data_IF_755024462328
#
_entry.id   IF_755024462328
#
_cell.length_a   1.000
_cell.length_b   1.000
_cell.length_c   1.000
_cell.angle_alpha   90.00
_cell.angle_beta   90.00
_cell.angle_gamma   90.00
#
_symmetry.space_group_name_H-M   'P 1'
#
loop_
_entity.id
_entity.type
_entity.pdbx_description
1 polymer ?
#
# COMPACT_ATOMS: atom_id res chain seq x y z
N UNK A 1 -5.70 -12.58 5.00
CA UNK A 1 -7.26 -12.69 5.00
C UNK A 1 -8.15 -12.86 6.14
N UNK A 2 -8.62 -14.03 6.15
CA UNK A 2 -9.97 -14.45 7.06
C UNK A 2 -10.08 -13.90 8.18
N UNK A 3 -8.92 -13.91 9.05
CA UNK A 3 -8.99 -13.02 10.42
C UNK A 3 -9.21 -11.49 10.03
N UNK A 4 -8.98 -10.94 8.93
CA UNK A 4 -8.79 -9.41 8.81
C UNK A 4 -10.24 -9.52 8.23
N UNK A 5 -10.81 -10.30 7.47
CA UNK A 5 -12.42 -10.40 7.37
C UNK A 5 -13.46 -10.44 8.39
N UNK A 6 -12.95 -11.36 9.05
CA UNK A 6 -13.25 -11.75 10.94
C UNK A 6 -13.96 -10.43 11.18
N UNK A 7 -12.30 -9.69 11.59
CA UNK A 7 -11.88 -8.60 12.47
C UNK A 7 -13.06 -7.32 11.54
N UNK A 8 -12.89 -7.16 10.55
CA UNK A 8 -13.94 -6.71 9.99
C UNK A 8 -15.78 -6.82 10.24
N UNK A 9 -15.58 -8.07 10.26
CA UNK A 9 -17.05 -8.32 10.60
C UNK A 9 -17.71 -8.33 11.74
N UNK A 10 -16.39 -8.12 12.66
CA UNK A 10 -16.59 -8.39 14.82
C UNK A 10 -16.89 -6.69 14.97
N UNK A 11 -15.90 -5.83 14.38
CA UNK A 11 -15.48 -4.65 15.00
C UNK A 11 -16.60 -3.71 14.85
N UNK A 12 -17.50 -3.19 15.27
CA UNK A 12 -18.44 -2.06 14.83
C UNK A 12 -18.05 -0.57 14.44
N UNK A 13 -16.67 -0.40 15.23
CA UNK A 13 -16.43 1.05 14.65
C UNK A 13 -15.34 0.68 13.09
N UNK A 14 -14.75 -0.38 13.26
CA UNK A 14 -14.21 -0.34 11.66
C UNK A 14 -15.38 -1.01 10.53
N UNK A 15 -15.94 -1.96 11.01
CA UNK A 15 -17.17 -2.23 10.07
C UNK A 15 -17.97 -0.61 9.26
N UNK A 16 -18.39 -0.03 10.31
CA UNK A 16 -19.01 1.73 10.21
C UNK A 16 -18.17 2.15 9.00
N UNK A 17 -16.71 2.65 9.46
CA UNK A 17 -15.68 3.27 8.36
C UNK A 17 -15.52 2.74 7.63
N UNK A 18 -15.34 1.21 7.17
CA UNK A 18 -15.73 0.50 5.90
C UNK A 18 -17.09 0.62 5.14
N UNK A 19 -18.22 0.49 5.33
CA UNK A 19 -19.23 0.79 4.88
C UNK A 19 -19.41 2.30 4.68
N UNK A 20 -19.30 2.91 4.73
CA UNK A 20 -19.47 4.86 3.97
C UNK A 20 -19.03 4.34 2.97
N UNK A 21 -17.27 4.33 2.67
CA UNK A 21 -16.47 4.28 1.08
C UNK A 21 -17.25 3.67 0.12
N UNK A 22 -17.41 2.02 0.98
CA UNK A 22 -18.19 1.33 0.17
C UNK A 22 -19.53 1.62 -0.43
N UNK A 23 -20.58 2.14 0.40
CA UNK A 23 -21.83 2.59 -0.42
C UNK A 23 -21.62 3.62 -0.91
N UNK A 24 -20.62 4.57 -0.89
CA UNK A 24 -20.28 5.73 -1.72
C UNK A 24 -20.24 5.11 -3.23
N UNK A 25 -19.03 4.12 -2.95
CA UNK A 25 -18.49 3.73 -4.30
C UNK A 25 -19.35 2.94 -5.27
N UNK A 26 -20.34 2.09 -4.69
CA UNK A 26 -21.28 1.66 -5.12
C UNK A 26 -22.36 2.07 -5.26
N UNK A 27 -23.16 2.92 -4.76
CA UNK A 27 -23.97 4.22 -4.95
C UNK A 27 -23.28 5.23 -6.25
N UNK A 28 -22.11 5.38 -6.87
CA UNK A 28 -22.05 6.25 -7.75
C UNK A 28 -21.81 5.01 -8.73
N UNK A 29 -21.33 4.04 -8.71
CA UNK A 29 -21.59 2.79 -9.89
C UNK A 29 -23.17 2.60 -10.19
N UNK A 30 -23.25 2.47 -9.33
CA UNK A 30 -24.94 2.88 -9.79
C UNK A 30 -25.99 4.04 -10.64
N UNK A 31 -25.79 4.86 -10.04
CA UNK A 31 -25.76 6.01 -10.72
C UNK A 31 -25.10 5.80 -12.07
N UNK A 32 -23.42 5.56 -12.42
CA UNK A 32 -22.96 5.70 -13.57
C UNK A 32 -24.15 5.17 -14.74
N UNK A 33 -23.98 3.48 -14.37
CA UNK A 33 -24.87 2.48 -14.86
C UNK A 33 -25.82 2.90 -15.31
N UNK A 34 -26.90 3.24 -14.19
CA UNK A 34 -28.16 3.89 -14.96
C UNK A 34 -28.34 4.89 -15.51
N UNK A 35 -27.48 5.72 -15.42
CA UNK A 35 -27.64 7.18 -16.79
C UNK A 35 -26.84 6.60 -18.09
N UNK A 36 -25.93 5.73 -17.81
CA UNK A 36 -25.36 4.87 -19.44
C UNK A 36 -26.67 4.44 -20.04
N UNK A 37 -27.59 3.39 -19.59
CA UNK A 37 -28.22 2.73 -19.88
C UNK A 37 -29.66 3.35 -20.20
N UNK A 38 -29.88 4.66 -19.69
CA UNK A 38 -31.00 5.20 -19.87
C UNK A 38 -30.35 6.13 -21.61
N UNK A 39 -28.89 6.50 -21.60
CA UNK A 39 -28.82 6.55 -22.80
C UNK A 39 -29.05 5.81 -23.86
N UNK A 40 -28.46 4.99 -23.77
CA UNK A 40 -28.05 4.04 -25.13
C UNK A 40 -29.50 3.12 -25.34
N UNK A 41 -30.56 3.29 -24.48
CA UNK A 41 -31.73 3.43 -24.78
C UNK A 41 -32.65 4.15 -25.33
N UNK A 42 -32.24 5.43 -24.91
CA UNK A 42 -32.88 7.26 -25.64
C UNK A 42 -32.22 7.03 -27.22
N UNK A 43 -30.75 6.68 -27.54
CA UNK A 43 -30.47 6.52 -28.86
C UNK A 43 -31.23 5.05 -29.53
N UNK A 44 -31.55 4.35 -28.71
CA UNK A 44 -32.24 3.31 -29.88
C UNK A 44 -31.30 1.49 -29.71
N UNK A 45 -30.25 1.74 -29.15
CA UNK A 45 -29.56 0.89 -29.57
C UNK A 45 -29.59 -0.01 -28.28
N UNK A 46 -30.47 -1.07 -28.21
CA UNK A 46 -31.42 -1.83 -27.15
C UNK A 46 -30.18 -2.97 -27.15
N UNK A 47 -29.02 -2.94 -27.87
CA UNK A 47 -28.03 -4.84 -27.77
C UNK A 47 -27.20 -4.18 -26.98
N UNK A 48 -26.88 -3.11 -26.47
CA UNK A 48 -25.79 -2.96 -25.49
C UNK A 48 -25.81 -3.53 -24.11
N UNK A 49 -24.50 -4.33 -23.24
CA UNK A 49 -24.54 -4.62 -22.25
C UNK A 49 -25.49 -3.63 -21.18
N UNK A 50 -26.72 -4.48 -20.23
CA UNK A 50 -27.30 -4.86 -19.21
C UNK A 50 -26.79 -3.63 -18.21
N UNK A 51 -27.40 -3.28 -17.67
CA UNK A 51 -27.12 -2.45 -16.20
C UNK A 51 -26.42 -2.77 -15.23
N UNK A 52 -26.68 -4.30 -15.10
CA UNK A 52 -25.82 -4.67 -14.33
C UNK A 52 -24.61 -4.99 -14.40
N UNK A 53 -24.30 -5.04 -16.28
CA UNK A 53 -22.53 -5.09 -16.34
C UNK A 53 -22.31 -3.93 -16.00
N UNK A 54 -23.02 -3.15 -16.64
CA UNK A 54 -22.17 -1.64 -16.48
C UNK A 54 -21.79 -1.40 -14.86
N UNK A 55 -22.68 -1.91 -14.27
CA UNK A 55 -22.43 -1.53 -12.74
C UNK A 55 -21.24 -2.41 -12.17
N UNK A 56 -21.09 -3.48 -12.84
CA UNK A 56 -20.55 -4.54 -12.20
C UNK A 56 -19.08 -3.95 -12.82
N UNK A 57 -18.55 -3.86 -14.07
CA UNK A 57 -17.45 -3.19 -14.81
C UNK A 57 -17.04 -1.81 -14.19
N UNK A 58 -17.97 -0.90 -13.67
CA UNK A 58 -17.56 0.66 -12.95
C UNK A 58 -17.12 0.18 -11.55
N UNK A 59 -17.92 -1.22 -10.83
CA UNK A 59 -17.62 -1.19 -9.93
C UNK A 59 -15.60 -2.08 -9.86
N UNK A 60 -15.67 -2.67 -10.50
CA UNK A 60 -14.56 -3.79 -10.45
C UNK A 60 -12.94 -2.51 -11.12
N UNK A 61 -13.38 -1.24 -11.70
CA UNK A 61 -12.95 -0.68 -12.44
C UNK A 61 -12.50 0.61 -11.29
N UNK A 62 -13.39 1.21 -10.84
CA UNK A 62 -13.06 2.38 -9.71
C UNK A 62 -12.62 1.48 -8.13
N UNK A 63 -12.99 0.15 -7.86
CA UNK A 63 -12.55 -0.75 -7.03
C UNK A 63 -10.49 -0.24 -7.02
N UNK A 64 -10.34 -0.55 -8.55
CA UNK A 64 -8.96 -0.71 -8.68
C UNK A 64 -8.50 1.05 -8.60
N UNK A 65 -9.08 1.51 -8.74
CA UNK A 65 -8.32 3.31 -8.71
C UNK A 65 -7.92 3.28 -7.24
N UNK A 66 -6.70 4.38 -7.51
CA UNK A 66 -6.69 5.11 -6.41
C UNK A 66 -8.04 5.51 -5.70
N UNK A 67 -8.00 5.76 -4.44
CA UNK A 67 -9.63 6.38 -3.80
C UNK A 67 -9.19 7.78 -3.67
N UNK A 68 -8.77 8.65 -4.76
CA UNK A 68 -8.72 10.43 -4.72
C UNK A 68 -10.12 10.79 -3.99
N UNK A 69 -11.25 10.53 -4.63
CA UNK A 69 -12.29 11.31 -3.70
C UNK A 69 -12.65 10.93 -2.63
N UNK A 70 -12.54 9.69 -2.32
CA UNK A 70 -12.99 9.11 -0.91
C UNK A 70 -11.49 8.42 0.33
N UNK A 71 -10.61 9.43 -0.21
CA UNK A 71 -9.73 8.77 0.58
C UNK A 71 -9.20 9.03 1.98
N UNK A 72 -9.92 10.04 2.51
CA UNK A 72 -10.00 9.67 4.22
C UNK A 72 -10.63 9.11 4.49
N UNK A 73 -11.74 8.91 3.87
CA UNK A 73 -13.06 7.29 4.20
C UNK A 73 -12.03 6.43 4.44
N UNK A 74 -11.28 5.87 3.70
CA UNK A 74 -10.39 5.03 3.62
C UNK A 74 -9.05 5.15 4.41
N UNK A 75 -8.75 5.97 4.33
CA UNK A 75 -7.79 6.07 5.62
C UNK A 75 -8.35 6.17 7.15
N UNK A 76 -9.51 6.59 6.98
CA UNK A 76 -10.15 6.09 8.42
C UNK A 76 -10.26 4.74 8.54
N UNK A 77 -10.26 4.03 7.43
CA UNK A 77 -10.90 2.37 7.55
C UNK A 77 -9.34 1.97 7.69
N UNK A 78 -8.34 2.61 7.58
CA UNK A 78 -6.76 2.35 8.13
C UNK A 78 -6.31 2.83 10.16
N UNK A 79 -6.92 3.74 10.03
CA UNK A 79 -6.75 4.35 11.34
C UNK A 79 -7.40 3.25 12.35
N UNK A 80 -8.68 2.71 11.85
CA UNK A 80 -9.81 1.88 12.72
C UNK A 80 -9.21 0.82 13.01
N UNK A 81 -8.88 0.20 11.94
CA UNK A 81 -7.60 -1.55 11.70
C UNK A 81 -6.81 -1.17 12.71
N UNK A 82 -5.70 0.31 12.86
CA UNK A 82 -5.10 0.12 13.36
C UNK A 82 -5.37 0.11 15.34
N UNK A 83 -6.35 0.87 15.36
CA UNK A 83 -6.89 0.70 17.03
C UNK A 83 -7.92 -1.09 16.93
N UNK A 84 -7.88 -1.35 15.98
CA UNK A 84 -8.97 -2.38 16.02
C UNK A 84 -7.68 -3.91 16.34
N UNK A 85 -6.59 -3.42 16.18
CA UNK A 85 -5.31 -4.31 15.85
C UNK A 85 -4.80 -4.03 17.33
N UNK A 86 -5.22 -2.57 18.12
CA UNK A 86 -4.06 -2.29 19.15
C UNK A 86 -2.75 -1.70 19.23
N UNK A 87 -2.39 -1.08 18.23
CA UNK A 87 -1.54 -1.07 17.37
C UNK A 87 -1.16 0.43 17.98
N UNK A 88 -0.31 1.15 18.02
CA UNK A 88 0.06 2.39 18.64
C UNK A 88 -1.11 3.50 16.99
N UNK A 89 -1.82 5.01 18.00
CA UNK A 89 -2.79 5.26 17.54
C UNK A 89 -2.58 6.20 15.89
N UNK A 90 -2.76 6.00 14.77
CA UNK A 90 -2.39 6.34 13.50
C UNK A 90 -2.64 8.07 13.40
N UNK A 91 -1.78 8.47 12.40
CA UNK A 91 -2.30 9.64 12.45
C UNK A 91 -3.08 10.28 10.80
N UNK A 92 -3.85 11.52 10.83
CA UNK A 92 -3.85 12.08 9.90
C UNK A 92 -3.19 12.71 8.77
N UNK A 93 -2.59 12.55 7.48
CA UNK A 93 -1.64 13.42 6.92
C UNK A 93 -2.35 14.11 6.35
N UNK A 94 -3.29 14.15 6.34
CA UNK A 94 -4.34 15.43 5.61
C UNK A 94 -4.76 16.05 7.04
N UNK A 95 -4.96 16.18 8.21
CA UNK A 95 -4.89 17.21 9.17
C UNK A 95 -4.78 18.56 8.84
N UNK A 96 -5.70 19.47 8.54
CA UNK A 96 -5.30 20.60 8.60
C UNK A 96 -5.09 21.76 7.02
N UNK A 97 -5.55 20.27 6.39
CA UNK A 97 -5.43 20.65 4.52
C UNK A 97 -7.20 20.85 4.12
N UNK A 98 -7.27 21.62 3.64
CA UNK A 98 -8.43 22.24 2.88
C UNK A 98 -8.58 20.65 1.69
N UNK A 99 -9.70 20.65 1.49
CA UNK A 99 -10.37 19.74 0.55
C UNK A 99 -9.60 19.82 -0.83
N UNK A 100 -9.31 21.10 -1.90
CA UNK A 100 -9.26 21.36 -2.37
C UNK A 100 -7.74 20.81 -3.02
N UNK A 101 -7.17 21.65 -1.92
CA UNK A 101 -5.43 21.14 -2.11
C UNK A 101 -5.34 19.64 -1.72
N UNK A 102 -6.24 18.95 -0.83
CA UNK A 102 -6.06 17.47 -0.50
C UNK A 102 -6.46 16.47 -2.17
N UNK A 103 -7.80 16.89 -2.79
CA UNK A 103 -8.24 16.64 -3.89
C UNK A 103 -7.16 16.49 -4.74
N UNK A 104 -6.66 17.78 -5.36
CA UNK A 104 -5.85 17.78 -6.07
C UNK A 104 -4.28 17.07 -5.80
N UNK A 105 -3.89 17.21 -4.92
CA UNK A 105 -2.90 16.14 -4.26
C UNK A 105 -3.13 14.64 -4.55
N UNK A 106 -4.10 14.30 -4.32
CA UNK A 106 -4.69 12.44 -4.66
C UNK A 106 -4.29 12.68 -5.67
N UNK A 107 -5.13 13.72 -6.75
CA UNK A 107 -5.18 13.39 -8.56
C UNK A 107 -4.00 13.34 -9.17
N UNK A 108 -2.79 14.08 -8.55
CA UNK A 108 -1.47 14.42 -9.47
C UNK A 108 -1.11 12.89 -8.74
N UNK A 109 -1.17 12.73 -7.19
CA UNK A 109 -0.61 10.85 -7.35
C UNK A 109 -1.18 10.06 -8.54
N UNK A 110 -2.90 9.89 -8.09
CA UNK A 110 -3.31 8.92 -9.13
C UNK A 110 -2.60 9.01 -10.56
N UNK A 111 -2.63 10.40 -11.34
CA UNK A 111 -1.98 10.81 -12.76
C UNK A 111 -0.30 10.13 -12.87
N UNK A 112 0.34 10.40 -11.57
CA UNK A 112 1.83 9.70 -11.60
C UNK A 112 1.75 8.15 -11.44
N UNK A 113 0.81 7.43 -10.79
CA UNK A 113 0.52 6.22 -11.00
C UNK A 113 0.33 5.35 -11.94
N UNK A 114 -0.95 6.02 -12.66
CA UNK A 114 -1.33 5.71 -14.00
C UNK A 114 0.20 5.88 -14.85
N UNK A 115 0.86 6.89 -15.15
CA UNK A 115 2.38 7.36 -15.73
C UNK A 115 3.25 5.76 -15.12
N UNK A 116 3.34 6.06 -14.27
CA UNK A 116 4.58 4.58 -14.21
C UNK A 116 4.01 3.32 -14.01
N UNK A 117 2.55 3.29 -13.86
CA UNK A 117 1.75 1.61 -14.36
C UNK A 117 1.69 1.28 -15.08
N UNK A 118 1.74 2.09 -16.31
CA UNK A 118 1.44 2.57 -18.00
C UNK A 118 2.92 2.15 -18.71
N UNK A 119 3.56 3.33 -18.20
CA UNK A 119 4.67 3.55 -18.92
C UNK A 119 5.80 2.71 -18.02
N UNK A 120 5.68 2.33 -17.04
CA UNK A 120 6.88 1.36 -16.43
C UNK A 120 8.07 0.33 -17.20
N UNK A 121 6.90 -0.26 -17.45
CA UNK A 121 7.34 -1.38 -19.09
C UNK A 121 7.52 -1.17 -19.76
N UNK A 122 7.43 -0.02 -20.42
CA UNK A 122 7.73 0.09 -21.95
C UNK A 122 8.32 -0.27 -22.16
N UNK A 123 9.46 0.41 -21.73
CA UNK A 123 11.33 0.26 -22.43
C UNK A 123 11.40 -1.33 -22.52
N UNK A 124 11.05 -1.98 -21.38
CA UNK A 124 10.69 -3.57 -21.43
C UNK A 124 9.95 -4.02 -22.86
N UNK A 125 8.84 -3.65 -22.67
CA UNK A 125 7.99 -4.31 -23.77
C UNK A 125 8.01 -3.99 -24.75
N UNK A 126 8.98 -3.03 -25.18
CA UNK A 126 9.48 -2.34 -26.57
C UNK A 126 10.94 -3.70 -26.73
N UNK A 127 11.77 -4.14 -25.97
CA UNK A 127 12.78 -4.71 -26.51
C UNK A 127 12.16 -6.33 -26.32
N UNK A 128 11.23 -6.75 -25.89
CA UNK A 128 11.20 -7.92 -25.86
C UNK A 128 9.81 -8.18 -26.87
N UNK A 129 9.13 -7.08 -27.68
CA UNK A 129 8.37 -7.17 -28.65
C UNK A 129 9.75 -6.89 -29.98
N UNK A 130 10.76 -7.17 -29.93
CA UNK A 130 11.38 -7.15 -31.11
C UNK A 130 12.03 -8.97 -31.13
N UNK A 131 11.86 -9.60 -30.28
CA UNK A 131 12.50 -11.20 -29.92
C UNK A 131 11.52 -12.21 -30.43
N UNK A 132 11.53 -13.29 -31.02
CA UNK A 132 10.25 -14.12 -31.60
C UNK A 132 10.36 -15.26 -30.07
N UNK A 133 8.69 -15.48 -30.03
CA UNK A 133 8.24 -16.14 -29.25
C UNK A 133 7.98 -15.07 -28.26
N UNK A 134 7.75 -14.13 -28.62
CA UNK A 134 7.60 -13.37 -27.31
C UNK A 134 5.94 -12.93 -26.33
N UNK A 135 5.02 -13.55 -27.07
CA UNK A 135 3.48 -13.03 -26.75
C UNK A 135 3.48 -13.26 -25.30
N UNK A 136 3.47 -14.33 -25.23
CA UNK A 136 3.22 -15.15 -23.39
C UNK A 136 4.42 -14.70 -22.69
N UNK A 137 5.59 -13.71 -22.88
CA UNK A 137 6.93 -13.33 -21.92
C UNK A 137 6.21 -12.35 -21.43
N UNK A 138 5.87 -11.10 -22.73
CA UNK A 138 5.34 -10.08 -22.94
C UNK A 138 3.86 -9.86 -22.07
N UNK A 139 3.09 -10.73 -21.67
CA UNK A 139 1.76 -10.76 -21.18
C UNK A 139 2.19 -11.23 -19.61
N UNK A 140 3.23 -12.31 -19.20
CA UNK A 140 3.24 -12.42 -17.98
C UNK A 140 3.96 -11.45 -17.37
N UNK A 141 5.06 -10.82 -17.55
CA UNK A 141 5.59 -9.57 -17.42
C UNK A 141 4.72 -8.61 -17.27
N UNK A 142 3.65 -8.08 -17.90
CA UNK A 142 2.49 -7.23 -17.65
C UNK A 142 1.67 -7.63 -16.77
N UNK A 143 1.32 -8.88 -16.46
CA UNK A 143 0.65 -9.11 -15.24
C UNK A 143 1.29 -9.58 -13.74
N UNK A 144 2.88 -10.01 -14.12
CA UNK A 144 3.45 -9.43 -12.88
C UNK A 144 3.55 -7.99 -12.43
N UNK A 145 4.02 -7.21 -13.71
CA UNK A 145 4.02 -5.80 -13.11
C UNK A 145 2.80 -5.03 -12.52
N UNK A 146 1.20 -5.47 -13.10
CA UNK A 146 -0.16 -5.41 -12.65
C UNK A 146 -0.15 -5.39 -11.46
N UNK A 147 0.08 -7.18 -11.03
CA UNK A 147 0.08 -7.48 -9.58
C UNK A 147 1.18 -6.64 -8.79
N UNK A 148 2.20 -6.46 -9.12
CA UNK A 148 3.18 -5.69 -8.06
C UNK A 148 2.65 -4.40 -7.15
N UNK A 149 2.14 -3.38 -8.94
CA UNK A 149 1.27 -2.20 -8.40
C UNK A 149 0.28 -2.54 -7.35
N UNK A 150 -0.50 -3.39 -7.76
CA UNK A 150 -1.72 -3.81 -6.80
C UNK A 150 -0.89 -4.07 -5.34
N UNK A 151 -0.01 -4.73 -5.41
CA UNK A 151 0.33 -4.89 -3.55
C UNK A 151 0.71 -3.43 -3.33
N UNK A 152 1.42 -2.76 -4.16
CA UNK A 152 1.73 -1.22 -3.67
C UNK A 152 0.99 -0.29 -3.26
N UNK A 153 -0.37 -0.44 -4.08
CA UNK A 153 -1.35 0.41 -3.84
C UNK A 153 -1.93 -0.03 -2.28
N UNK A 154 -2.09 -2.09 -1.98
CA UNK A 154 -2.43 -1.97 -0.90
C UNK A 154 -1.84 -1.55 0.72
N UNK A 155 -0.85 -1.13 0.02
CA UNK A 155 -0.08 -0.97 1.37
C UNK A 155 -0.13 0.17 1.69
N UNK A 156 -0.62 1.05 0.55
CA UNK A 156 -0.64 2.77 0.86
C UNK A 156 -1.01 3.50 2.15
N UNK A 157 -2.16 2.69 2.38
CA UNK A 157 -2.91 3.44 2.95
C UNK A 157 -2.48 3.14 4.55
N UNK A 158 -2.53 1.32 4.79
CA UNK A 158 -1.56 1.18 5.98
C UNK A 158 -0.84 2.04 6.66
N UNK A 159 0.34 2.28 5.09
CA UNK A 159 2.05 2.99 5.93
C UNK A 159 1.47 4.48 6.06
N UNK A 160 0.45 5.12 5.18
CA UNK A 160 0.28 6.50 5.23
C UNK A 160 -0.25 6.92 6.89
N UNK A 161 -1.01 6.06 7.34
CA UNK A 161 -1.65 5.75 8.34
C UNK A 161 -0.21 5.53 9.99
N UNK A 162 0.46 5.19 9.22
CA UNK A 162 1.70 5.30 10.47
C UNK A 162 2.27 6.57 11.43
N UNK A 163 2.18 6.54 12.54
CA UNK A 163 3.08 8.01 12.66
C UNK A 163 4.07 8.34 12.34
N UNK A 164 4.90 9.69 12.16
CA UNK A 164 5.99 10.00 11.85
C UNK A 164 6.64 10.30 10.46
N UNK A 165 7.77 10.81 10.29
CA UNK A 165 8.06 11.48 9.00
C UNK A 165 8.62 9.82 8.36
N UNK A 166 7.69 10.22 6.77
CA UNK A 166 8.07 9.48 5.62
C UNK A 166 9.69 8.60 5.60
N UNK A 167 9.77 7.61 5.89
CA UNK A 167 11.17 7.30 5.62
C UNK A 167 11.76 7.30 4.27
N UNK A 168 12.70 8.28 3.72
CA UNK A 168 13.12 7.84 2.16
C UNK A 168 13.34 6.71 2.24
N UNK A 169 12.81 5.92 0.54
CA UNK A 169 13.72 5.20 0.37
C UNK A 169 14.72 5.25 -0.67
N UNK A 170 15.41 4.58 -0.83
CA UNK A 170 16.38 4.19 -1.98
C UNK A 170 15.66 3.87 -3.23
N UNK A 171 16.55 4.18 -4.41
CA UNK A 171 16.09 4.10 -5.68
C UNK A 171 15.33 3.06 -6.18
N UNK A 172 14.05 2.15 -6.58
CA UNK A 172 13.31 1.22 -6.48
C UNK A 172 13.60 0.51 -7.71
N UNK A 173 13.47 -0.94 -7.54
CA UNK A 173 14.72 -1.97 -8.00
C UNK A 173 14.16 -2.14 -9.90
N UNK A 174 13.55 -2.02 -10.24
CA UNK A 174 12.97 -1.51 -11.51
C UNK A 174 13.96 -0.48 -12.16
N UNK A 175 14.00 0.71 -11.54
CA UNK A 175 14.80 1.83 -11.93
C UNK A 175 16.17 1.50 -11.58
N UNK A 176 16.59 0.78 -10.52
CA UNK A 176 17.69 0.42 -10.65
C UNK A 176 18.30 -0.68 -11.89
N UNK A 177 17.20 -1.61 -12.37
CA UNK A 177 17.36 -2.28 -13.34
C UNK A 177 17.53 -1.73 -14.73
N UNK A 178 17.01 -0.64 -14.98
CA UNK A 178 16.95 0.31 -16.49
C UNK A 178 18.05 1.11 -16.12
N UNK A 179 18.46 1.15 -14.93
CA UNK A 179 20.03 1.88 -15.24
C UNK A 179 21.29 1.24 -15.29
N UNK A 180 20.67 -0.18 -14.76
CA UNK A 180 22.02 -1.12 -15.17
C UNK A 180 22.18 -1.46 -16.19
N UNK A 181 20.71 -1.87 -16.65
CA UNK A 181 20.79 -1.61 -18.64
C UNK A 181 21.62 -0.73 -19.19
N UNK A 182 21.25 0.80 -19.14
CA UNK A 182 21.70 1.80 -19.50
C UNK A 182 23.40 1.95 -19.25
N UNK A 183 23.43 1.22 -18.21
CA UNK A 183 25.26 0.72 -18.13
C UNK A 183 25.93 0.02 -19.06
N UNK A 184 25.48 -1.36 -19.49
CA UNK A 184 26.11 -2.31 -19.87
C UNK A 184 26.43 -1.85 -21.47
N UNK A 185 25.35 -1.47 -22.35
CA UNK A 185 25.61 -0.88 -23.62
C UNK A 185 25.10 0.71 -24.08
N UNK A 186 25.97 1.41 -24.51
CA UNK A 186 25.67 2.52 -24.94
C UNK A 186 24.61 3.09 -25.80
N UNK A 187 23.99 2.03 -26.71
CA UNK A 187 22.55 1.85 -27.60
C UNK A 187 21.39 2.18 -26.31
N UNK A 188 22.10 1.69 -25.11
CA UNK A 188 20.59 1.66 -24.00
C UNK A 188 20.59 2.48 -23.23
N UNK A 189 21.52 4.13 -23.34
CA UNK A 189 21.57 5.31 -22.98
C UNK A 189 20.07 5.77 -22.29
N UNK A 190 19.28 5.72 -23.50
CA UNK A 190 18.21 6.15 -23.09
C UNK A 190 17.58 5.40 -21.43
N UNK A 191 17.48 4.27 -21.55
CA UNK A 191 16.58 3.59 -20.35
C UNK A 191 17.36 4.03 -19.03
N UNK A 192 18.48 4.83 -18.91
CA UNK A 192 18.80 5.44 -17.79
C UNK A 192 18.47 6.41 -17.54
N UNK A 193 18.01 7.21 -19.01
CA UNK A 193 16.93 8.42 -18.40
C UNK A 193 15.42 7.88 -17.84
N UNK A 194 15.31 7.16 -18.93
CA UNK A 194 13.54 6.18 -18.64
C UNK A 194 14.12 6.07 -16.74
N UNK A 195 14.28 5.19 -16.38
CA UNK A 195 14.61 4.81 -15.08
C UNK A 195 14.95 5.97 -14.22
N UNK A 196 15.77 7.34 -13.98
CA UNK A 196 15.39 8.30 -13.62
C UNK A 196 14.05 9.04 -13.21
N UNK A 197 13.28 8.99 -14.66
CA UNK A 197 12.47 9.69 -14.27
C UNK A 197 11.12 8.89 -13.96
N UNK A 198 11.47 7.16 -14.12
CA UNK A 198 10.55 6.66 -12.99
C UNK A 198 10.61 6.39 -11.81
N UNK A 199 12.12 6.73 -11.45
CA UNK A 199 12.22 6.81 -10.00
C UNK A 199 11.63 8.21 -9.29
N UNK A 200 11.65 9.15 -10.16
CA UNK A 200 11.26 10.41 -9.72
C UNK A 200 9.83 10.67 -9.30
N UNK A 201 9.10 9.62 -10.33
CA UNK A 201 7.79 9.57 -10.72
C UNK A 201 7.46 9.44 -9.10
N UNK A 202 7.81 8.10 -9.10
CA UNK A 202 7.48 6.88 -7.99
C UNK A 202 8.25 7.44 -6.74
N UNK A 203 8.50 8.58 -5.98
CA UNK A 203 8.66 9.15 -4.69
C UNK A 203 8.15 9.57 -3.92
N UNK A 204 6.42 8.94 -4.23
CA UNK A 204 5.24 9.37 -3.42
C UNK A 204 4.94 7.67 -2.54
N UNK A 205 6.05 6.95 -3.33
CA UNK A 205 5.59 5.24 -3.07
C UNK A 205 6.63 4.79 -2.95
N UNK A 206 7.43 5.18 -2.19
CA UNK A 206 9.12 5.00 -2.41
C UNK A 206 8.83 4.22 -0.99
N UNK A 207 8.13 4.05 0.20
CA UNK A 207 8.13 3.58 1.30
C UNK A 207 6.92 2.30 0.84
N UNK A 208 6.38 2.03 0.44
CA UNK A 208 5.40 1.46 -0.06
C UNK A 208 6.34 -0.04 -1.04
N UNK A 209 6.97 0.88 -1.80
CA UNK A 209 8.17 -0.18 -2.98
C UNK A 209 8.98 -0.68 -2.15
N UNK A 210 9.69 -0.17 -0.68
CA UNK A 210 10.72 -0.75 -0.12
C UNK A 210 10.01 -1.37 0.71
N UNK A 211 9.03 -1.06 1.63
CA UNK A 211 8.26 -2.40 2.18
C UNK A 211 8.61 -3.65 1.21
N UNK A 212 7.56 -3.55 0.12
CA UNK A 212 7.54 -4.60 -0.74
C UNK A 212 8.95 -5.46 -1.41
N UNK A 213 9.65 -4.86 -1.34
CA UNK A 213 11.17 -4.95 -2.16
C UNK A 213 11.60 -5.61 -0.69
N UNK A 214 11.52 -5.35 0.58
CA UNK A 214 11.91 -5.84 1.83
C UNK A 214 11.23 -7.48 1.61
N UNK A 215 10.45 -7.38 2.07
CA UNK A 215 9.23 -8.68 2.28
C UNK A 215 8.39 -9.08 0.78
N UNK A 216 9.22 -9.63 0.02
CA UNK A 216 8.57 -9.89 -1.56
C UNK A 216 8.03 -11.54 -1.14
N UNK A 217 8.19 -12.34 -0.31
CA UNK A 217 7.53 -13.67 0.12
C UNK A 217 5.94 -13.10 0.43
N UNK A 218 6.17 -12.50 1.63
CA UNK A 218 5.17 -12.44 2.47
C UNK A 218 4.28 -11.29 1.64
N UNK A 219 4.88 -9.98 0.91
CA UNK A 219 3.45 -9.38 0.23
C UNK A 219 3.05 -10.16 -1.33
N UNK A 220 3.77 -11.23 -1.84
CA UNK A 220 3.33 -12.29 -2.55
C UNK A 220 2.07 -12.89 -2.44
N UNK A 221 2.59 -13.62 -0.87
CA UNK A 221 1.46 -14.10 -0.30
C UNK A 221 -0.11 -13.40 -0.02
N UNK A 222 0.71 -12.33 0.31
CA UNK A 222 -0.86 -11.54 0.69
C UNK A 222 -1.57 -11.06 -0.37
N UNK A 223 -1.13 -11.06 -1.92
CA UNK A 223 -1.43 -10.66 -2.76
C UNK A 223 -2.56 -11.73 -3.53
N UNK A 224 -1.83 -13.01 -3.50
CA UNK A 224 -2.23 -13.84 -4.14
C UNK A 224 -4.06 -14.12 -3.13
N UNK A 225 -3.55 -13.83 -1.41
CA UNK A 225 -4.51 -14.34 -0.69
C UNK A 225 -5.84 -13.19 -1.18
N UNK A 226 -5.62 -11.67 -1.87
CA UNK A 226 -6.44 -10.93 -1.98
C UNK A 226 -7.05 -11.07 -3.13
N UNK A 227 -6.24 -11.67 -4.03
CA UNK A 227 -6.71 -12.31 -5.51
C UNK A 227 -7.86 -13.70 -5.22
N UNK A 228 -7.72 -14.49 -4.19
CA UNK A 228 -8.77 -15.49 -4.24
C UNK A 228 -9.46 -14.57 -3.20
N UNK A 229 -9.55 -13.76 -2.61
CA UNK A 229 -10.73 -13.74 -1.93
C UNK A 229 -11.67 -12.45 -2.68
N UNK A 230 -10.80 -11.96 -3.97
CA UNK A 230 -11.68 -11.15 -5.50
C UNK A 230 -12.29 -12.48 -5.83
N UNK A 231 -11.92 -13.57 -5.57
CA UNK A 231 -13.11 -14.30 -6.40
C UNK A 231 -14.30 -15.23 -5.62
N UNK A 232 -14.48 -14.58 -4.55
CA UNK A 232 -15.63 -14.66 -4.07
C UNK A 232 -16.82 -13.60 -4.12
N UNK A 233 -18.26 -14.18 -5.02
CA UNK A 233 -19.16 -13.16 -4.63
C UNK A 233 -19.51 -12.12 -3.35
N UNK A 234 -20.01 -10.99 -3.38
CA UNK A 234 -20.47 -10.53 -2.44
C UNK A 234 -19.11 -9.79 -1.37
N UNK A 235 -18.17 -10.96 -1.30
CA UNK A 235 -16.76 -10.36 -0.40
C UNK A 235 -16.02 -9.24 -1.70
N UNK A 236 -16.40 -9.20 -2.27
CA UNK A 236 -15.89 -8.54 -3.84
C UNK A 236 -15.90 -6.99 -3.43
N UNK A 237 -17.33 -6.84 -2.60
CA UNK A 237 -17.50 -5.04 -1.81
C UNK A 237 -16.83 -4.45 -0.99
N UNK A 238 -16.19 -5.43 0.09
CA UNK A 238 -15.70 -5.10 0.97
C UNK A 238 -13.96 -5.34 0.92
N UNK A 239 -13.47 -5.60 -0.16
CA UNK A 239 -12.33 -6.30 -0.27
C UNK A 239 -11.67 -5.42 -0.33
N UNK A 240 -11.07 -4.23 -0.61
CA UNK A 240 -10.43 -2.69 -0.03
C UNK A 240 -10.42 -2.71 1.22
N UNK A 241 -11.42 -3.15 2.01
CA UNK A 241 -11.34 -2.27 3.54
C UNK A 241 -10.63 -3.89 4.00
N UNK A 242 -11.05 -5.25 3.81
CA UNK A 242 -10.43 -6.30 3.94
C UNK A 242 -8.66 -6.12 3.74
N UNK A 243 -8.04 -5.84 2.72
CA UNK A 243 -7.20 -5.87 2.26
C UNK A 243 -6.28 -4.66 3.03
N UNK A 244 -6.61 -3.21 3.56
CA UNK A 244 -6.24 -2.18 4.11
C UNK A 244 -6.29 -2.60 5.79
N UNK A 245 -7.23 -4.11 6.44
CA UNK A 245 -7.35 -4.59 7.69
C UNK A 245 -5.91 -5.55 7.29
N UNK A 246 -6.27 -6.25 6.41
CA UNK A 246 -4.81 -7.34 6.29
C UNK A 246 -3.37 -6.77 5.93
N UNK A 247 -3.66 -5.75 5.54
CA UNK A 247 -2.05 -5.29 5.15
C UNK A 247 -1.60 -4.41 6.27
N UNK A 248 -2.60 -3.54 7.07
CA UNK A 248 -2.15 -3.05 7.94
C UNK A 248 -1.47 -4.25 9.21
N UNK A 249 -2.39 -5.70 9.68
CA UNK A 249 -2.09 -6.46 10.16
C UNK A 249 -0.83 -7.04 10.02
N UNK A 250 -0.70 -6.90 8.64
CA UNK A 250 0.77 -7.89 8.18
C UNK A 250 1.94 -6.25 8.37
N UNK A 251 1.94 -5.71 8.03
CA UNK A 251 3.26 -4.69 8.46
C UNK A 251 3.24 -4.54 10.15
N UNK A 252 2.22 -4.46 10.73
CA UNK A 252 2.46 -4.35 12.33
C UNK A 252 3.21 -5.65 12.72
N UNK A 253 2.96 -6.82 12.30
CA UNK A 253 3.40 -8.05 12.55
C UNK A 253 5.43 -8.03 11.81
N UNK A 254 5.63 -7.72 10.52
CA UNK A 254 6.83 -7.30 9.85
C UNK A 254 7.71 -6.40 11.33
N UNK A 255 7.21 -5.60 11.47
CA UNK A 255 7.76 -4.27 12.43
C UNK A 255 7.96 -4.83 13.83
N UNK A 256 7.50 -5.58 14.32
CA UNK A 256 7.57 -6.40 15.69
C UNK A 256 8.39 -7.33 15.75
N UNK A 257 8.37 -8.25 14.47
CA UNK A 257 9.52 -9.52 13.90
C UNK A 257 11.20 -8.69 14.24
N UNK A 258 10.85 -7.71 13.19
CA UNK A 258 12.32 -6.96 13.25
C UNK A 258 12.97 -6.03 14.31
N UNK A 259 12.13 -5.83 15.54
CA UNK A 259 12.46 -5.15 16.60
C UNK A 259 12.49 -6.15 17.93
N UNK A 260 12.00 -7.27 17.76
CA UNK A 260 12.61 -8.33 18.83
C UNK A 260 13.95 -8.95 17.96
N UNK A 261 14.60 -9.16 17.01
CA UNK A 261 15.72 -9.28 15.91
C UNK A 261 16.46 -8.42 16.21
N UNK A 262 16.57 -7.11 16.37
CA UNK A 262 17.19 -6.33 16.52
C UNK A 262 17.76 -6.11 18.27
N UNK A 263 16.61 -6.46 19.10
CA UNK A 263 16.99 -6.74 20.57
C UNK A 263 17.87 -7.92 20.87
N UNK A 264 17.49 -8.78 20.03
CA UNK A 264 18.79 -10.11 20.43
C UNK A 264 20.39 -9.94 19.68
N UNK A 265 19.92 -9.30 18.67
CA UNK A 265 21.59 -8.81 18.57
C UNK A 265 21.68 -7.69 19.10
N UNK A 266 21.58 -6.91 19.67
CA UNK A 266 22.04 -5.92 20.65
C UNK A 266 22.25 -6.40 22.15
N UNK A 267 21.44 -7.77 22.63
CA UNK A 267 21.76 -8.28 23.50
C UNK A 267 22.72 -8.90 24.23
N UNK A 268 23.20 -9.84 23.13
CA UNK A 268 24.13 -10.77 22.45
C UNK A 268 25.55 -10.69 22.52
N UNK A 269 25.94 -8.97 22.21
CA UNK A 269 27.01 -8.55 22.49
C UNK A 269 27.68 -7.96 23.66
N UNK A 270 26.70 -8.64 24.60
CA UNK A 270 27.17 -7.84 26.23
C UNK A 270 27.72 -8.58 27.42
N UNK A 271 27.64 -9.56 27.14
CA UNK A 271 28.02 -10.56 28.31
C UNK A 271 29.53 -11.60 28.00
N UNK A 272 30.36 -10.45 28.46
CA UNK A 272 31.47 -10.51 29.07
C UNK A 272 31.42 -10.96 30.61
N UNK A 273 31.80 -12.05 31.48
CA UNK A 273 31.96 -12.31 32.65
C UNK A 273 32.61 -11.27 33.11
N UNK A 274 31.89 -9.89 34.25
CA UNK A 274 32.81 -9.49 34.89
C UNK A 274 32.75 -10.23 36.64
N UNK A 275 34.68 -10.60 36.27
CA UNK A 275 34.88 -11.19 37.70
C UNK A 275 35.12 -10.20 38.48
N UNK A 276 34.26 -10.39 39.65
CA UNK A 276 35.11 -9.60 40.95
C UNK A 276 35.10 -8.72 41.29
N UNK A 277 34.29 -7.46 42.25
CA UNK A 277 35.22 -7.15 43.29
C UNK A 277 34.07 -7.06 44.09
N UNK A 278 35.00 -7.04 45.33
CA UNK A 278 33.88 -7.26 46.72
C UNK A 278 33.43 -6.31 47.25
N UNK A 279 32.22 -5.98 48.13
CA UNK A 279 31.62 -5.35 48.76
C UNK A 279 32.38 -4.60 49.91
N UNK A 280 32.57 -3.10 49.92
CA UNK A 280 32.88 -2.13 50.94
C UNK A 280 31.77 -1.66 51.36
N UNK A 281 31.20 -2.33 52.54
CA UNK A 281 30.96 -1.50 54.05
C UNK A 281 29.87 -0.13 53.72
N UNK A 282 28.77 -0.28 54.62
CA UNK A 282 28.54 0.17 55.48
C UNK A 282 28.82 1.93 55.99
N UNK A 283 28.42 2.90 55.53
CA UNK A 283 28.82 4.33 56.15
C UNK A 283 27.81 4.63 56.81
N UNK A 284 27.76 5.16 58.09
CA UNK A 284 26.34 5.39 59.22
C UNK A 284 26.40 6.92 59.07
N UNK A 285 25.37 7.43 59.11
CA UNK A 285 25.21 8.79 59.20
C UNK A 285 25.50 10.04 60.26
N UNK A 286 25.48 10.73 59.43
CA UNK A 286 26.09 12.20 60.59
C UNK A 286 25.13 12.91 60.53
N UNK A 287 25.03 13.25 62.42
CA UNK A 287 24.09 14.45 63.21
C UNK A 287 23.87 15.78 62.84
N UNK A 288 22.42 16.32 62.91
CA UNK A 288 22.49 18.05 62.73
C UNK A 288 23.37 18.91 62.97
N UNK A 289 23.14 20.20 61.93
CA UNK A 289 23.50 21.44 62.97
C UNK A 289 21.98 22.45 62.65
N UNK A 290 21.43 22.83 63.46
CA UNK A 290 20.43 24.36 63.92
C UNK A 290 20.98 25.19 63.51
N UNK A 291 20.02 26.27 63.87
CA UNK A 291 20.57 27.72 63.91
C UNK A 291 21.34 28.32 62.33
N UNK A 292 20.73 29.39 61.91
CA UNK A 292 19.53 30.27 62.44
C UNK A 292 18.98 31.29 61.39
#
# INVERSE_FOLDING_TARGET
>A
MLRAARLLADDAALRRAALVPVALTAAGCAVFAALTAAGDAADGEVTGPGALHLFTVAFVGLASMPPTLLQRQWLRVALEARRALGLPAGEDPFAGQGWVRRVAREWVKALRQAVVVSAGLFPVVVVLSMLPGRKPVTAALGVAWAFYWVLVDAFELPLEAVPGPRRGAGTPWYARALQRLAAALWVLRPFGWAGRVLARLTRPWNEEVRFTERHPWETAGFGLAVGAALAIPGVGFFFRAIGIVAATSLNARLEGDAAEAGGEAAGGAGAAPQDGAPPAAHASPSPGSSAT
#
